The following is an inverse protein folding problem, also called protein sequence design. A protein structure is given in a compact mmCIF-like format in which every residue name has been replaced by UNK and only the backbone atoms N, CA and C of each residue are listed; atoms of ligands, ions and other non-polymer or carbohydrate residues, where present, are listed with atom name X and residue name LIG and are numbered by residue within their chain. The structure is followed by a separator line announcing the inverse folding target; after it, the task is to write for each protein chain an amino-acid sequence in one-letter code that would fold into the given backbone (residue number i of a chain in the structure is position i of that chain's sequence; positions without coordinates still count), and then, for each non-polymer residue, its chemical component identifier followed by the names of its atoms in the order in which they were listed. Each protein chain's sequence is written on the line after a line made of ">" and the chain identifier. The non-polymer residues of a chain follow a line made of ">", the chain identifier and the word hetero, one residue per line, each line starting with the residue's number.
data_IF_154683283093
#
_entry.id   IF_154683283093
#
_cell.length_a   1.000
_cell.length_b   1.000
_cell.length_c   1.000
_cell.angle_alpha   90.00
_cell.angle_beta   90.00
_cell.angle_gamma   90.00
#
_symmetry.space_group_name_H-M   'P 1'
#
loop_
_entity.id
_entity.type
_entity.pdbx_description
1 polymer ?
#
# COMPACT_ATOMS: atom_id res chain seq x y z
N UNK A 1 5.13 -0.23 10.45
CA UNK A 1 4.66 1.20 10.38
C UNK A 1 6.18 1.93 10.02
N UNK A 2 7.06 2.00 10.43
CA UNK A 2 8.93 2.78 9.64
C UNK A 2 8.91 2.56 8.18
N UNK A 3 8.16 1.13 7.27
CA UNK A 3 8.37 1.15 6.21
C UNK A 3 7.63 1.91 5.55
N UNK A 4 6.56 1.91 5.98
CA UNK A 4 4.99 2.80 5.29
C UNK A 4 5.15 4.01 5.24
N UNK A 5 6.02 4.79 6.03
CA UNK A 5 6.22 6.29 6.32
C UNK A 5 7.63 6.02 4.91
N UNK A 6 8.34 5.68 5.33
CA UNK A 6 9.90 5.86 4.04
C UNK A 6 9.07 5.53 2.75
N UNK A 7 8.33 3.93 2.55
CA UNK A 7 7.82 4.41 1.03
C UNK A 7 7.33 5.76 0.62
N UNK A 8 6.39 6.28 1.64
CA UNK A 8 5.41 7.37 1.67
C UNK A 8 5.94 8.27 1.07
N UNK A 9 7.68 8.69 1.81
CA UNK A 9 7.99 9.90 0.94
C UNK A 9 8.72 9.76 -0.30
N UNK A 10 9.88 8.34 -0.08
CA UNK A 10 10.40 8.15 -1.25
C UNK A 10 9.36 8.10 -2.69
N UNK A 11 8.25 7.86 -2.31
CA UNK A 11 7.51 7.41 -3.41
C UNK A 11 7.08 8.84 -4.13
N UNK A 12 6.65 10.04 -2.72
CA UNK A 12 6.61 11.37 -3.38
C UNK A 12 7.15 11.96 -3.76
N UNK A 13 8.50 11.99 -3.09
CA UNK A 13 10.09 12.90 -4.12
C UNK A 13 10.09 12.28 -5.22
N UNK A 14 9.66 10.73 -5.73
CA UNK A 14 10.26 10.67 -6.85
C UNK A 14 8.88 10.57 -7.82
N UNK A 15 7.89 11.54 -7.58
CA UNK A 15 6.88 11.83 -8.52
C UNK A 15 5.80 10.69 -8.65
N UNK A 16 5.55 9.81 -8.29
CA UNK A 16 4.54 9.22 -8.39
C UNK A 16 3.28 9.03 -7.71
N UNK A 17 2.89 9.99 -6.59
CA UNK A 17 1.79 10.62 -6.22
C UNK A 17 2.02 11.13 -4.94
N UNK A 18 0.70 11.11 -3.98
CA UNK A 18 0.76 11.26 -2.54
C UNK A 18 1.77 10.89 -1.67
N UNK A 19 1.89 11.28 -0.37
CA UNK A 19 2.26 10.82 0.59
C UNK A 19 2.27 9.89 1.28
N UNK A 20 1.49 8.96 0.94
CA UNK A 20 0.75 8.09 1.67
C UNK A 20 1.44 6.68 0.82
N UNK A 21 1.81 5.43 2.30
CA UNK A 21 2.12 4.32 1.67
C UNK A 21 1.89 3.64 2.57
N UNK A 22 1.58 2.07 2.34
CA UNK A 22 1.31 0.96 3.14
C UNK A 22 1.91 -0.30 2.86
N UNK A 23 1.74 -1.25 3.75
CA UNK A 23 2.56 -2.54 3.99
C UNK A 23 1.72 -3.90 4.43
N UNK A 24 1.85 -4.98 3.54
CA UNK A 24 1.44 -6.09 4.41
C UNK A 24 1.98 -7.27 4.81
N UNK A 25 2.16 -7.63 5.75
CA UNK A 25 2.47 -8.51 6.49
C UNK A 25 2.16 -9.83 6.69
N UNK A 26 2.91 -10.87 6.75
CA UNK A 26 2.54 -12.26 6.59
C UNK A 26 3.32 -12.94 7.67
N UNK A 27 3.30 -13.65 8.45
CA UNK A 27 4.44 -14.49 9.34
C UNK A 27 5.42 -13.43 9.64
N UNK A 28 5.52 -12.51 9.84
CA UNK A 28 6.76 -11.05 10.45
C UNK A 28 7.01 -11.04 9.27
N UNK A 29 6.48 -11.14 7.78
CA UNK A 29 7.63 -10.96 6.61
C UNK A 29 6.73 -9.80 5.98
N UNK A 30 6.96 -8.83 5.43
CA UNK A 30 6.79 -7.93 4.20
C UNK A 30 6.52 -8.82 3.18
N UNK A 31 4.89 -9.16 2.79
CA UNK A 31 4.75 -9.70 1.23
C UNK A 31 4.21 -8.88 0.32
N UNK A 32 3.74 -7.55 0.53
CA UNK A 32 3.89 -6.49 -0.20
C UNK A 32 3.79 -5.15 0.07
N UNK A 33 3.75 -4.07 -0.95
CA UNK A 33 4.23 -2.69 -0.20
C UNK A 33 3.36 -2.05 -1.63
N UNK A 34 2.60 -1.01 -1.17
CA UNK A 34 2.28 -0.25 -1.85
C UNK A 34 2.20 1.15 -1.50
N UNK A 35 1.63 2.61 -2.38
CA UNK A 35 2.21 3.82 -2.72
C UNK A 35 1.14 4.17 -3.03
N UNK A 36 0.75 5.57 -3.36
CA UNK A 36 -0.38 6.24 -3.51
C UNK A 36 0.40 6.64 -4.87
N UNK A 37 -0.29 5.96 -5.92
CA UNK A 37 -0.11 6.48 -7.66
C UNK A 37 -1.33 6.99 -8.12
N UNK A 38 -2.05 7.72 -7.54
CA UNK A 38 -3.37 8.23 -8.18
C UNK A 38 -2.70 9.04 -9.80
N UNK A 39 -1.62 9.71 -9.61
CA UNK A 39 -1.58 10.80 -10.97
C UNK A 39 -0.53 10.35 -11.93
N UNK A 40 0.10 9.37 -11.29
CA UNK A 40 0.90 9.01 -12.35
C UNK A 40 0.47 7.47 -13.09
N UNK A 41 -0.63 6.87 -12.57
CA UNK A 41 -1.10 5.71 -13.69
C UNK A 41 -2.61 5.96 -13.92
N UNK A 42 -3.10 6.92 -13.49
CA UNK A 42 -4.54 7.93 -13.53
C UNK A 42 -5.67 6.61 -13.37
N UNK A 43 -5.47 6.55 -12.49
CA UNK A 43 -6.18 5.69 -11.28
C UNK A 43 -6.88 6.17 -10.07
N UNK A 44 -7.79 6.67 -9.68
CA UNK A 44 -8.37 7.51 -8.59
C UNK A 44 -8.33 6.71 -7.88
N UNK A 45 -8.68 5.27 -7.85
CA UNK A 45 -8.70 4.41 -6.74
C UNK A 45 -7.14 3.80 -6.07
N UNK A 46 -6.36 4.00 -6.45
CA UNK A 46 -4.75 3.70 -6.59
C UNK A 46 -4.25 4.01 -5.43
N UNK A 47 -4.93 4.49 -4.18
CA UNK A 47 -4.35 4.94 -2.94
C UNK A 47 -3.23 3.79 -2.56
N UNK A 48 -2.56 4.07 -1.53
CA UNK A 48 -1.29 3.01 -0.84
C UNK A 48 -2.07 1.65 -0.02
N UNK A 49 -3.13 2.00 0.06
CA UNK A 49 -3.79 0.62 0.89
C UNK A 49 -4.31 -0.48 -0.43
N UNK A 50 -5.00 0.20 -0.75
CA UNK A 50 -5.38 -0.27 -2.19
C UNK A 50 -4.64 -1.04 -3.02
N UNK A 51 -3.28 -0.01 -3.71
CA UNK A 51 -2.21 -0.88 -4.09
C UNK A 51 -1.50 -1.98 -3.21
N UNK A 52 -1.23 -1.77 -2.02
CA UNK A 52 -0.92 -2.85 -1.13
C UNK A 52 -1.48 -4.07 -1.30
N UNK A 53 -3.22 -3.79 -1.10
CA UNK A 53 -3.74 -4.75 -1.14
C UNK A 53 -3.97 -5.70 -2.27
N UNK A 54 -3.98 -5.28 -3.42
CA UNK A 54 -4.16 -5.81 -4.85
C UNK A 54 -2.73 -6.67 -5.18
N UNK A 55 -1.83 -5.77 -4.78
CA UNK A 55 -0.61 -6.82 -4.86
C UNK A 55 -0.21 -8.22 -3.62
N UNK A 56 -0.86 -7.40 -2.26
CA UNK A 56 -0.71 -8.70 -1.67
C UNK A 56 -1.95 -9.85 -2.06
N UNK A 57 -2.58 -9.67 -2.15
CA UNK A 57 -4.12 -10.63 -3.12
C UNK A 57 -3.27 -11.35 -4.06
N UNK A 58 -2.56 -10.40 -5.28
CA UNK A 58 -2.31 -11.35 -6.42
C UNK A 58 -0.61 -12.38 -6.05
N UNK A 59 -0.22 -11.98 -4.57
CA UNK A 59 1.17 -12.69 -4.70
C UNK A 59 0.45 -13.87 -3.83
N UNK A 60 -0.16 -13.29 -3.02
CA UNK A 60 -1.68 -14.99 -2.41
C UNK A 60 -2.20 -15.89 -2.95
N UNK A 61 -2.37 -15.48 -4.35
CA UNK A 61 -3.33 -16.05 -5.27
C UNK A 61 -4.66 -16.54 -4.93
N UNK A 62 -4.85 -15.44 -4.02
CA UNK A 62 -6.12 -15.17 -2.90
C UNK A 62 -7.00 -13.60 -3.40
N UNK A 63 -8.37 -13.95 -2.97
CA UNK A 63 -9.40 -12.93 -2.73
C UNK A 63 -9.43 -11.96 -1.02
N UNK A 64 -8.55 -12.94 -0.25
CA UNK A 64 -8.72 -12.51 1.40
C UNK A 64 -7.38 -12.22 1.41
N UNK A 65 -7.08 -11.89 2.85
CA UNK A 65 -5.80 -11.71 3.54
C UNK A 65 -5.91 -11.99 4.94
N UNK A 66 -6.25 -13.24 5.46
CA UNK A 66 -5.83 -13.89 6.32
C UNK A 66 -4.77 -14.50 6.73
N UNK A 67 -4.90 -13.97 8.08
CA UNK A 67 -3.80 -13.78 8.96
C UNK A 67 -2.83 -12.87 8.56
N UNK A 68 -3.19 -11.81 7.78
CA UNK A 68 -1.84 -10.43 7.28
C UNK A 68 -2.57 -9.26 8.42
N UNK A 69 -1.61 -8.81 8.99
CA UNK A 69 -1.54 -8.07 9.54
C UNK A 69 -1.33 -6.19 8.49
N UNK A 70 -1.65 -5.71 8.52
CA UNK A 70 -1.99 -4.50 7.65
C UNK A 70 -1.12 -3.11 8.49
N UNK A 71 -0.51 -2.40 7.68
CA UNK A 71 0.11 -1.03 8.40
C UNK A 71 0.02 -0.17 6.97
N UNK A 72 -0.73 0.93 7.42
CA UNK A 72 -0.15 2.56 6.66
C UNK A 72 0.07 3.34 6.98
N UNK A 73 0.59 4.29 6.46
CA UNK A 73 1.08 5.66 6.89
C UNK A 73 0.36 6.64 7.39
N UNK A 74 -1.14 6.72 7.24
CA UNK A 74 -1.88 7.58 7.03
C UNK A 74 -3.01 6.70 7.89
N UNK A 75 -4.35 7.22 8.52
CA UNK A 75 -5.64 6.63 8.61
C UNK A 75 -6.27 6.23 7.75
N UNK A 76 -7.05 5.35 6.87
CA UNK A 76 -7.73 4.66 6.15
C UNK A 76 -8.62 6.13 5.69
N UNK A 77 -8.58 6.22 4.51
CA UNK A 77 -9.81 7.34 4.15
C UNK A 77 -11.16 6.15 3.65
N UNK A 78 -12.61 6.39 3.67
CA UNK A 78 -13.72 5.96 3.39
C UNK A 78 -13.91 5.02 2.30
N UNK A 79 -12.95 5.08 0.95
CA UNK A 79 -12.39 3.91 0.17
C UNK A 79 -11.54 3.16 0.74
N UNK A 80 -10.61 3.49 1.29
CA UNK A 80 -9.52 2.36 1.84
C UNK A 80 -10.07 1.41 2.86
#
# INVERSE_FOLDING_TARGET
>A
MREAIRLSLEKMQAGFGGPFGAVVVKDGQIIARGFNQVTSTHDPTCHAEIDAIRKACQHLNAFQLDGCDFYTSCEPCPMC
#
